data_IF_861120799328
#
_entry.id   IF_861120799328
#
_cell.length_a   1.000
_cell.length_b   1.000
_cell.length_c   1.000
_cell.angle_alpha   90.00
_cell.angle_beta   90.00
_cell.angle_gamma   90.00
#
_symmetry.space_group_name_H-M   'P 1'
#
loop_
_entity.id
_entity.type
_entity.pdbx_description
1 polymer ?
#
# COMPACT_ATOMS: atom_id res chain seq x y z
N UNK A 1 -2.42 -14.59 -0.01
CA UNK A 1 -3.59 -14.11 -1.49
C UNK A 1 -1.66 -13.63 -2.16
N UNK A 2 -2.41 -13.07 -3.30
CA UNK A 2 -1.41 -12.44 -4.22
C UNK A 2 -1.13 -11.21 -3.37
N UNK A 3 -0.43 -10.45 -3.30
CA UNK A 3 0.01 -9.06 -3.52
C UNK A 3 -0.95 -8.10 -4.55
N UNK A 4 -2.21 -7.44 -3.68
CA UNK A 4 -3.17 -6.42 -4.59
C UNK A 4 -3.93 -7.56 -5.43
N UNK A 5 -3.76 -8.25 -4.96
CA UNK A 5 -5.08 -9.24 -5.66
C UNK A 5 -6.54 -8.75 -4.98
N UNK A 6 -7.27 -8.01 -6.08
CA UNK A 6 -8.29 -6.91 -5.97
C UNK A 6 -9.54 -7.50 -6.94
N UNK A 7 -9.32 -8.94 -7.91
CA UNK A 7 -9.71 -9.80 -8.49
C UNK A 7 -11.63 -10.05 -8.00
N UNK A 8 -11.92 -10.30 -6.56
CA UNK A 8 -12.94 -10.42 -6.10
C UNK A 8 -13.69 -8.52 -5.96
N UNK A 9 -13.16 -7.44 -6.16
CA UNK A 9 -13.38 -5.71 -5.90
C UNK A 9 -13.84 -5.70 -7.58
N UNK A 10 -13.41 -6.60 -8.37
CA UNK A 10 -13.12 -6.00 -10.31
C UNK A 10 -14.55 -6.67 -10.84
N UNK A 11 -14.55 -7.64 -10.25
CA UNK A 11 -16.09 -8.67 -10.49
C UNK A 11 -17.12 -8.74 -9.83
N UNK A 12 -17.19 -7.76 -8.88
CA UNK A 12 -18.36 -6.92 -7.99
C UNK A 12 -18.84 -5.93 -8.78
N UNK A 13 -19.81 -6.07 -9.23
CA UNK A 13 -20.72 -5.26 -10.24
C UNK A 13 -21.47 -4.09 -9.31
N UNK A 14 -21.33 -4.13 -8.02
CA UNK A 14 -22.55 -3.21 -7.11
C UNK A 14 -21.27 -2.39 -7.14
N UNK A 15 -19.84 -2.57 -6.77
CA UNK A 15 -18.93 -1.49 -6.04
C UNK A 15 -18.55 -0.28 -7.39
N UNK A 16 -19.05 0.69 -7.51
CA UNK A 16 -18.88 1.79 -8.47
C UNK A 16 -18.61 3.15 -8.13
N UNK A 17 -17.50 3.62 -8.64
CA UNK A 17 -17.13 5.23 -7.91
C UNK A 17 -16.30 5.74 -6.96
N UNK A 18 -16.92 6.14 -6.11
CA UNK A 18 -16.17 6.56 -4.88
C UNK A 18 -15.97 5.37 -3.74
N UNK A 19 -17.58 4.58 -4.07
CA UNK A 19 -17.76 3.17 -3.34
C UNK A 19 -16.54 2.07 -3.83
N UNK A 20 -16.19 2.06 -4.81
CA UNK A 20 -15.22 1.02 -5.26
C UNK A 20 -13.65 1.29 -4.89
N UNK A 21 -13.73 2.74 -5.05
CA UNK A 21 -12.28 3.92 -4.44
C UNK A 21 -11.71 3.28 -3.45
N UNK A 22 -12.68 3.79 -2.40
CA UNK A 22 -12.83 2.90 -0.85
C UNK A 22 -12.71 1.65 -0.84
N UNK A 23 -13.38 0.81 -1.12
CA UNK A 23 -12.98 -0.38 -1.23
C UNK A 23 -11.33 -1.27 -1.85
N UNK A 24 -11.17 -0.54 -2.84
CA UNK A 24 -9.76 -0.46 -3.29
C UNK A 24 -8.94 -0.06 -2.25
N UNK A 25 -8.87 0.74 -2.22
CA UNK A 25 -7.69 1.77 -0.80
C UNK A 25 -7.76 0.96 0.29
N UNK A 26 -8.71 0.38 1.22
CA UNK A 26 -8.84 -0.55 1.84
C UNK A 26 -7.90 -1.64 1.88
N UNK A 27 -8.24 -2.36 0.52
CA UNK A 27 -7.58 -3.79 0.20
C UNK A 27 -6.22 -3.76 -0.07
N UNK A 28 -5.80 -2.43 -0.37
CA UNK A 28 -4.53 -1.67 -0.78
C UNK A 28 -3.29 -1.66 1.04
N UNK A 29 -4.44 -0.80 1.65
CA UNK A 29 -3.92 -0.43 2.51
C UNK A 29 -3.52 -1.44 4.06
N UNK A 30 -4.63 -2.91 3.37
CA UNK A 30 -4.35 -4.28 4.13
C UNK A 30 -3.03 -4.93 3.96
N UNK A 31 -2.73 -5.01 2.71
CA UNK A 31 -1.42 -5.21 1.76
C UNK A 31 -0.42 -4.74 2.06
N UNK A 32 -0.32 -3.17 2.00
CA UNK A 32 0.88 -2.74 2.15
C UNK A 32 1.30 -2.57 3.73
N UNK A 33 0.67 -2.16 5.32
CA UNK A 33 0.14 -3.16 6.62
C UNK A 33 0.90 -4.13 6.50
N UNK A 34 0.66 -5.56 6.02
CA UNK A 34 0.89 -6.71 5.97
C UNK A 34 2.47 -6.46 5.76
N UNK A 35 2.38 -5.81 4.61
CA UNK A 35 4.11 -5.37 4.03
C UNK A 35 5.27 -5.12 5.29
N UNK A 36 4.75 -3.62 5.28
CA UNK A 36 5.70 -3.45 6.24
C UNK A 36 5.73 -3.85 7.77
N UNK A 37 4.84 -4.62 8.36
CA UNK A 37 5.03 -5.34 9.59
C UNK A 37 5.75 -6.84 9.22
N UNK A 38 5.76 -6.94 8.27
CA UNK A 38 6.74 -8.12 7.77
C UNK A 38 8.43 -7.53 7.05
N UNK A 39 8.23 -6.60 7.22
CA UNK A 39 9.66 -5.56 6.65
C UNK A 39 10.41 -5.36 8.38
N UNK A 40 9.55 -5.41 9.62
CA UNK A 40 9.86 -5.11 10.79
C UNK A 40 10.89 -4.41 10.69
N UNK A 41 9.85 -3.39 10.66
CA UNK A 41 10.65 -1.62 10.48
C UNK A 41 10.96 -1.07 11.99
N UNK A 42 11.90 -0.48 12.11
CA UNK A 42 12.55 0.13 13.31
C UNK A 42 11.46 1.05 13.70
N UNK A 43 11.71 1.66 15.30
CA UNK A 43 10.43 1.95 15.23
C UNK A 43 11.44 3.41 15.42
N UNK A 44 9.47 4.41 14.96
CA UNK A 44 10.05 5.81 14.16
C UNK A 44 9.78 6.14 12.87
N UNK A 45 9.21 4.58 12.22
CA UNK A 45 8.94 4.80 10.83
C UNK A 45 7.67 4.83 10.76
N UNK A 46 7.41 4.95 9.33
CA UNK A 46 5.95 4.63 8.67
C UNK A 46 5.74 4.87 7.46
N UNK A 47 4.99 4.56 6.87
CA UNK A 47 4.60 4.25 5.62
C UNK A 47 3.68 5.28 5.14
N UNK A 48 3.42 6.04 4.88
CA UNK A 48 2.52 7.04 4.55
C UNK A 48 2.34 6.63 2.54
N UNK A 49 0.25 7.00 2.51
CA UNK A 49 0.01 6.92 1.45
C UNK A 49 0.05 8.48 0.94
N UNK A 50 0.37 8.53 -0.47
CA UNK A 50 0.41 9.93 -0.95
C UNK A 50 -0.57 9.59 -2.14
N UNK A 51 -0.60 11.39 -3.05
CA UNK A 51 -1.03 10.80 -4.25
C UNK A 51 -2.48 10.86 -4.58
N UNK A 52 -2.85 9.69 -5.51
CA UNK A 52 -4.20 9.28 -5.44
C UNK A 52 -4.77 8.43 -4.55
N UNK A 53 -3.65 7.94 -4.34
CA UNK A 53 -4.04 6.72 -2.97
C UNK A 53 -4.45 7.64 -1.74
N UNK A 54 -3.42 8.59 -1.09
CA UNK A 54 -3.67 9.06 -0.28
C UNK A 54 -5.12 9.78 0.02
N UNK A 55 -5.36 10.55 -1.26
CA UNK A 55 -6.92 10.50 -1.36
C UNK A 55 -7.99 9.47 -1.41
N UNK A 56 -7.70 8.37 -1.64
CA UNK A 56 -8.40 7.37 -1.57
C UNK A 56 -9.06 7.21 -3.07
N UNK A 57 -8.61 7.78 -3.60
CA UNK A 57 -9.12 8.01 -5.28
C UNK A 57 -8.98 7.04 -6.07
N UNK A 58 -8.23 5.85 -5.71
CA UNK A 58 -7.64 4.95 -6.27
C UNK A 58 -8.56 4.40 -7.58
N UNK A 59 -7.88 3.66 -8.88
CA UNK A 59 -9.23 3.57 -10.10
C UNK A 59 -8.26 1.97 -10.11
N UNK A 60 -8.48 1.14 -10.76
CA UNK A 60 -7.96 0.13 -11.01
C UNK A 60 -7.01 0.16 -12.24
N UNK A 61 -5.69 -0.66 -12.04
CA UNK A 61 -4.38 0.04 -12.65
C UNK A 61 -3.91 0.56 -12.63
N UNK A 62 -4.15 1.55 -11.43
CA UNK A 62 -3.55 2.90 -10.73
C UNK A 62 -2.44 2.61 -9.82
N UNK A 63 -1.33 3.44 -9.84
CA UNK A 63 0.16 3.31 -9.73
C UNK A 63 -0.14 3.32 -7.91
N UNK A 64 0.62 2.98 -7.21
CA UNK A 64 0.45 3.25 -5.94
C UNK A 64 1.71 3.67 -4.50
N UNK A 65 1.43 5.23 -4.82
CA UNK A 65 2.22 6.16 -4.37
C UNK A 65 2.33 5.84 -3.09
N UNK A 66 3.70 5.59 -2.34
CA UNK A 66 4.29 5.77 -1.04
C UNK A 66 5.52 6.13 -0.87
N UNK A 67 5.43 6.60 0.54
CA UNK A 67 6.68 7.30 1.20
C UNK A 67 7.06 6.78 2.34
N UNK A 68 8.64 5.96 2.88
CA UNK A 68 9.10 5.93 3.70
C UNK A 68 9.40 7.04 4.53
N UNK A 69 8.72 7.48 6.14
CA UNK A 69 9.03 8.12 6.72
C UNK A 69 9.76 8.02 7.75
N UNK A 70 11.14 8.39 8.21
CA UNK A 70 11.82 8.00 9.17
C UNK A 70 12.34 9.13 9.78
N UNK A 71 12.39 9.22 11.99
CA UNK A 71 12.56 9.46 12.25
C UNK A 71 14.40 10.13 12.10
N UNK A 72 14.53 11.23 12.55
CA UNK A 72 16.26 11.36 12.06
C UNK A 72 16.74 10.57 13.02
N UNK A 73 18.22 9.73 11.96
CA UNK A 73 19.14 8.84 12.79
C UNK A 73 18.73 7.65 12.69
N UNK A 74 17.36 7.40 12.70
CA UNK A 74 16.84 6.02 12.32
C UNK A 74 17.31 5.33 10.84
N UNK A 75 18.22 3.93 10.61
CA UNK A 75 18.55 3.63 9.87
C UNK A 75 17.73 2.31 9.28
N UNK A 76 17.47 2.37 8.10
CA UNK A 76 15.87 2.37 7.03
C UNK A 76 16.07 1.30 6.49
N UNK A 77 18.03 1.05 6.45
CA UNK A 77 17.77 0.64 4.93
C UNK A 77 17.46 -1.05 4.39
N UNK A 78 17.67 -1.46 5.69
CA UNK A 78 17.12 -3.17 5.38
C UNK A 78 15.86 -2.89 5.26
N UNK A 79 14.89 -2.06 5.81
CA UNK A 79 13.16 -1.92 5.89
C UNK A 79 13.00 -1.74 5.07
N UNK A 80 13.45 -0.75 4.37
CA UNK A 80 13.20 -0.44 3.31
C UNK A 80 13.38 -1.08 1.72
N UNK A 81 14.20 -2.21 1.75
CA UNK A 81 14.59 -2.80 0.46
C UNK A 81 13.61 -4.23 1.39
N UNK A 82 13.19 -4.19 2.37
CA UNK A 82 12.00 -5.49 2.41
C UNK A 82 10.81 -4.97 1.91
N UNK A 83 10.54 -3.37 2.24
CA UNK A 83 9.22 -3.00 1.61
C UNK A 83 9.04 -2.98 0.08
N UNK A 84 10.15 -2.33 -0.34
CA UNK A 84 10.33 -2.14 -1.60
C UNK A 84 10.38 -2.95 -3.17
N UNK A 85 10.88 -4.30 -2.40
CA UNK A 85 11.25 -5.42 -3.87
C UNK A 85 9.83 -5.83 -4.07
N UNK A 86 9.31 -6.23 -2.61
CA UNK A 86 8.27 -7.38 -2.98
C UNK A 86 6.66 -6.14 -3.35
N UNK A 87 7.03 -4.89 -3.60
CA UNK A 87 5.91 -3.67 -4.22
C UNK A 87 6.16 -3.98 -5.74
N UNK A 88 7.40 -4.13 -5.96
CA UNK A 88 8.42 -3.73 -7.48
C UNK A 88 7.98 -4.95 -7.99
N UNK A 89 8.13 -5.86 -7.58
CA UNK A 89 8.07 -7.66 -8.69
C UNK A 89 6.83 -8.30 -7.78
N UNK A 90 6.05 -7.56 -7.78
CA UNK A 90 4.21 -7.85 -7.38
C UNK A 90 3.72 -8.24 -9.10
#
# INVERSE_FOLDING_TARGET
>A
MPLFDVSDLLDDRTLRGPAFCEALTARTDEDLAGIFAAADPPDGTALAAIGGYGRREQCPSSDVDVVLLHAPGVDVAAAAERIWYPLWDA
#
